data_IF_590064958263
#
_entry.id   IF_590064958263
#
_cell.length_a   1.000
_cell.length_b   1.000
_cell.length_c   1.000
_cell.angle_alpha   90.00
_cell.angle_beta   90.00
_cell.angle_gamma   90.00
#
_symmetry.space_group_name_H-M   'P 1'
#
loop_
_entity.id
_entity.type
_entity.pdbx_description
1 polymer ?
#
# COMPACT_ATOMS: atom_id res chain seq x y z
N UNK A 1 -10.90 -41.21 6.96
CA UNK A 1 -11.01 -40.14 7.46
C UNK A 1 -10.19 -39.51 6.35
N UNK A 2 -11.30 -38.51 5.87
CA UNK A 2 -11.90 -37.74 4.29
C UNK A 2 -10.71 -36.16 4.86
N UNK A 3 -10.25 -36.13 4.08
CA UNK A 3 -9.81 -34.73 3.58
C UNK A 3 -9.73 -33.38 4.21
N UNK A 4 -8.78 -33.66 5.07
CA UNK A 4 -8.21 -32.01 5.21
C UNK A 4 -7.48 -31.32 4.28
N UNK A 5 -8.48 -30.77 3.05
CA UNK A 5 -8.11 -30.28 1.85
C UNK A 5 -7.25 -28.72 2.56
N UNK A 6 -6.22 -29.03 2.89
CA UNK A 6 -5.32 -27.77 3.33
C UNK A 6 -5.54 -26.15 3.20
N UNK A 7 -6.34 -25.97 4.19
CA UNK A 7 -6.82 -24.48 3.55
C UNK A 7 -5.65 -23.53 3.80
N UNK A 8 -5.32 -23.68 2.90
CA UNK A 8 -3.99 -22.72 2.23
C UNK A 8 -3.89 -21.56 1.40
N UNK A 9 -3.93 -20.57 1.92
CA UNK A 9 -3.61 -19.17 1.14
C UNK A 9 -3.53 -19.13 -0.58
N UNK A 10 -3.98 -18.84 -1.44
CA UNK A 10 -3.84 -18.72 -2.90
C UNK A 10 -2.58 -18.59 -3.52
N UNK A 11 -1.85 -18.58 -3.83
CA UNK A 11 -0.57 -18.42 -4.27
C UNK A 11 -0.82 -16.86 -4.64
N UNK A 12 -1.63 -16.22 -5.67
CA UNK A 12 -1.91 -14.91 -5.82
C UNK A 12 -2.08 -14.30 -4.67
N UNK A 13 -2.59 -14.52 -3.86
CA UNK A 13 -2.46 -13.86 -2.54
C UNK A 13 -1.41 -13.50 -1.61
N UNK A 14 -0.58 -14.43 -1.59
CA UNK A 14 0.86 -14.66 -1.03
C UNK A 14 1.87 -13.61 -1.98
N UNK A 15 1.45 -13.69 -3.59
CA UNK A 15 2.17 -13.12 -4.12
C UNK A 15 2.10 -11.45 -4.35
N UNK A 16 0.82 -11.36 -4.12
CA UNK A 16 0.67 -9.92 -3.96
C UNK A 16 1.04 -9.39 -2.94
N UNK A 17 1.13 -10.37 -1.80
CA UNK A 17 1.13 -9.96 -0.63
C UNK A 17 2.84 -9.71 -0.66
N UNK A 18 3.60 -10.49 -1.00
CA UNK A 18 5.42 -10.36 -1.06
C UNK A 18 5.46 -9.24 -1.93
N UNK A 19 5.08 -8.84 -2.87
CA UNK A 19 5.60 -8.07 -3.88
C UNK A 19 4.64 -6.51 -3.07
N UNK A 20 3.97 -6.05 -2.75
CA UNK A 20 3.30 -5.33 -1.64
C UNK A 20 3.98 -4.69 -0.80
N UNK A 21 4.60 -5.93 -0.15
CA UNK A 21 5.38 -5.50 1.13
C UNK A 21 7.33 -4.87 1.22
N UNK A 22 7.71 -5.57 -0.47
CA UNK A 22 8.82 -5.02 -0.91
C UNK A 22 8.47 -3.71 -1.20
N UNK A 23 7.72 -3.15 -1.84
CA UNK A 23 7.23 -2.01 -2.36
C UNK A 23 6.94 -0.98 -0.79
N UNK A 24 6.04 -1.80 -0.16
CA UNK A 24 6.36 -0.58 1.32
C UNK A 24 7.46 -0.37 1.94
N UNK A 25 8.22 -1.56 1.83
CA UNK A 25 9.63 -1.65 2.80
C UNK A 25 10.54 -0.44 1.95
N UNK A 26 10.44 -0.57 -0.14
CA UNK A 26 11.33 0.65 -0.21
C UNK A 26 10.73 2.09 0.05
N UNK A 27 9.02 2.47 0.31
CA UNK A 27 8.59 3.46 0.21
C UNK A 27 9.06 4.00 1.46
N UNK A 28 9.03 3.02 2.66
CA UNK A 28 9.27 3.80 4.12
C UNK A 28 10.80 3.69 4.16
N UNK A 29 11.76 3.16 3.63
CA UNK A 29 12.96 4.12 4.12
C UNK A 29 13.46 4.90 2.79
N UNK A 30 13.13 5.03 1.97
CA UNK A 30 12.92 5.87 1.17
C UNK A 30 11.89 7.49 2.12
N UNK A 31 10.99 7.31 2.57
CA UNK A 31 10.13 8.53 3.46
C UNK A 31 10.88 8.84 4.76
N UNK A 32 11.79 7.83 5.27
CA UNK A 32 12.54 8.29 6.40
C UNK A 32 13.32 8.87 5.80
N UNK A 33 14.24 8.77 4.95
CA UNK A 33 15.65 9.14 4.71
C UNK A 33 15.02 10.66 3.77
N UNK A 34 13.96 11.11 3.62
CA UNK A 34 13.61 12.58 2.99
C UNK A 34 13.23 13.40 3.86
N UNK A 35 13.00 12.79 5.27
CA UNK A 35 12.72 13.12 6.67
C UNK A 35 14.16 14.06 7.14
N UNK A 36 15.42 13.67 6.96
CA UNK A 36 16.32 13.70 7.57
C UNK A 36 16.62 15.16 7.01
N UNK A 37 17.19 15.94 7.99
CA UNK A 37 16.85 17.54 7.38
C UNK A 37 18.40 17.73 7.24
N UNK A 38 19.46 17.11 6.97
CA UNK A 38 20.70 17.26 6.22
C UNK A 38 20.05 16.34 4.64
N UNK A 39 20.00 15.87 4.67
CA UNK A 39 19.41 14.88 3.13
C UNK A 39 18.76 16.07 2.65
N UNK A 40 17.72 17.08 3.02
CA UNK A 40 17.13 18.10 2.60
C UNK A 40 17.78 18.87 2.01
N UNK A 41 18.72 19.52 2.94
CA UNK A 41 19.48 20.53 2.45
C UNK A 41 20.36 19.72 1.40
N UNK A 42 20.99 18.94 1.54
CA UNK A 42 21.64 18.35 0.37
C UNK A 42 20.71 17.77 -1.32
N UNK A 43 19.97 17.82 -0.96
CA UNK A 43 19.41 17.62 -2.46
C UNK A 43 18.60 19.58 -2.61
N UNK A 44 18.49 20.17 -1.94
CA UNK A 44 18.01 21.67 -2.19
C UNK A 44 19.48 21.59 -2.66
N UNK A 45 20.47 21.80 -2.60
CA UNK A 45 22.17 22.20 -2.84
C UNK A 45 22.02 21.45 -4.61
N UNK A 46 21.99 20.19 -4.63
CA UNK A 46 21.93 19.36 -6.03
C UNK A 46 21.12 19.72 -6.79
N UNK A 47 19.37 20.19 -6.30
CA UNK A 47 18.68 19.99 -7.90
C UNK A 47 18.70 21.87 -7.64
N UNK A 48 19.40 22.77 -7.05
CA UNK A 48 19.56 24.42 -7.37
C UNK A 48 18.05 24.16 -7.20
N UNK A 49 16.91 23.80 -6.86
CA UNK A 49 15.76 23.80 -6.13
C UNK A 49 15.04 24.22 -4.69
N UNK A 50 14.26 25.00 -4.42
CA UNK A 50 13.68 24.98 -2.78
C UNK A 50 12.81 24.19 -2.59
N UNK A 51 12.83 23.05 -2.01
CA UNK A 51 11.96 22.15 -1.82
C UNK A 51 10.63 21.75 -1.94
N UNK A 52 10.29 23.13 -1.22
CA UNK A 52 8.64 23.22 -1.73
C UNK A 52 8.25 23.49 -3.12
N UNK A 53 8.57 23.33 -4.10
CA UNK A 53 9.10 23.70 -5.23
C UNK A 53 8.95 21.74 -6.42
N UNK A 54 10.04 21.19 -4.94
CA UNK A 54 10.02 19.88 -5.37
C UNK A 54 8.54 19.06 -4.81
N UNK A 55 7.42 19.42 -4.60
CA UNK A 55 6.64 18.68 -3.40
C UNK A 55 6.52 18.40 -2.29
N UNK A 56 7.76 18.24 -1.92
CA UNK A 56 8.11 17.80 -0.67
C UNK A 56 8.01 18.06 0.58
N UNK A 57 6.68 18.20 0.90
CA UNK A 57 6.05 18.69 2.22
C UNK A 57 6.46 17.48 3.21
N UNK A 58 7.05 18.15 4.69
CA UNK A 58 7.08 16.87 5.69
C UNK A 58 5.56 16.83 5.77
N UNK A 59 4.10 17.01 6.45
CA UNK A 59 2.88 16.41 6.24
C UNK A 59 2.68 15.62 5.29
N UNK A 60 2.73 15.78 4.12
CA UNK A 60 3.02 14.94 2.86
C UNK A 60 3.54 13.66 3.01
N UNK A 61 4.90 13.78 3.84
CA UNK A 61 5.55 12.52 3.82
C UNK A 61 5.28 11.79 4.87
N UNK A 62 5.04 12.53 6.44
CA UNK A 62 3.75 11.62 7.75
C UNK A 62 2.76 11.02 6.88
N UNK A 63 2.05 11.69 6.39
CA UNK A 63 0.48 10.79 5.89
C UNK A 63 1.00 9.82 5.20
N UNK A 64 1.91 9.88 4.38
CA UNK A 64 2.38 8.65 3.98
C UNK A 64 3.40 7.90 4.17
N UNK A 65 3.75 8.05 5.58
CA UNK A 65 4.23 7.08 6.15
C UNK A 65 3.19 6.04 7.11
N UNK A 66 2.28 6.91 7.71
CA UNK A 66 0.93 6.24 8.18
C UNK A 66 -0.05 5.54 7.22
N UNK A 67 0.23 5.97 6.31
CA UNK A 67 -0.45 5.09 5.59
C UNK A 67 -0.10 3.45 4.81
N UNK A 68 1.71 3.75 4.80
CA UNK A 68 1.93 2.52 4.45
C UNK A 68 2.05 1.72 5.59
N UNK A 69 2.06 2.37 7.14
CA UNK A 69 1.75 1.05 7.89
C UNK A 69 0.65 0.57 8.11
N UNK A 70 -0.11 1.42 7.62
CA UNK A 70 -1.85 0.87 7.30
C UNK A 70 -1.94 0.22 6.69
N UNK A 71 -1.36 -0.41 5.62
CA UNK A 71 -1.52 -0.84 4.35
C UNK A 71 -0.71 -2.27 4.84
N UNK A 72 0.36 -2.24 5.82
CA UNK A 72 1.38 -3.50 5.78
C UNK A 72 0.75 -3.93 7.08
N UNK A 73 -0.28 -3.42 8.31
CA UNK A 73 -1.03 -4.14 8.65
C UNK A 73 -2.44 -4.74 8.35
N UNK A 74 -3.04 -4.11 7.34
CA UNK A 74 -3.90 -4.81 6.05
C UNK A 74 -3.51 -6.17 5.87
N UNK A 75 -2.16 -6.15 5.02
CA UNK A 75 -1.39 -7.32 4.45
C UNK A 75 -1.19 -8.34 5.66
N UNK A 76 -1.00 -7.87 6.77
CA UNK A 76 -0.55 -9.34 8.08
C UNK A 76 -1.60 -9.75 8.16
N UNK A 77 -3.02 -9.06 8.15
CA UNK A 77 -4.48 -9.65 8.57
C UNK A 77 -4.74 -10.31 7.11
N UNK A 78 -4.64 -10.27 6.33
CA UNK A 78 -4.98 -10.80 5.04
C UNK A 78 -4.20 -12.11 4.80
N UNK A 79 -2.57 -12.46 5.48
CA UNK A 79 -2.07 -12.97 5.37
C UNK A 79 -2.69 -14.28 6.26
N UNK A 80 -3.08 -13.74 7.89
CA UNK A 80 -3.92 -14.51 8.58
C UNK A 80 -5.40 -14.85 8.35
N UNK A 81 -5.65 -14.93 7.45
CA UNK A 81 -7.33 -15.05 6.63
C UNK A 81 -7.92 -14.31 7.15
N UNK A 82 -7.83 -13.03 7.63
CA UNK A 82 -8.62 -12.15 8.77
C UNK A 82 -9.54 -11.06 7.03
N UNK A 83 -10.75 -11.20 6.74
CA UNK A 83 -11.28 -10.36 6.11
C UNK A 83 -11.14 -8.88 6.71
N UNK A 84 -11.27 -8.72 7.90
CA UNK A 84 -10.90 -7.24 7.93
C UNK A 84 -9.39 -6.36 8.03
N UNK A 85 -8.73 -7.36 7.31
CA UNK A 85 -7.31 -6.93 6.50
C UNK A 85 -7.81 -6.54 5.39
N UNK A 86 -8.92 -6.85 4.82
CA UNK A 86 -9.04 -6.71 3.09
C UNK A 86 -9.80 -5.21 3.00
N UNK A 87 -10.95 -5.12 4.04
CA UNK A 87 -11.38 -3.48 4.38
C UNK A 87 -10.74 -2.72 4.78
N UNK A 88 -9.32 -3.08 4.98
CA UNK A 88 -8.35 -2.09 5.86
C UNK A 88 -7.31 -1.62 4.53
N UNK A 89 -7.26 -3.03 4.00
CA UNK A 89 -6.26 -2.51 2.67
C UNK A 89 -6.81 -1.58 1.57
N UNK A 90 -8.07 -2.58 1.29
CA UNK A 90 -8.49 -1.42 0.38
C UNK A 90 -9.16 0.10 0.59
N UNK A 91 -9.47 0.43 2.00
CA UNK A 91 -9.75 1.61 2.57
C UNK A 91 -8.44 2.59 2.48
N UNK A 92 -7.75 2.12 3.27
CA UNK A 92 -6.43 3.17 2.96
C UNK A 92 -5.72 2.97 1.43
N UNK A 93 -6.01 1.94 1.01
CA UNK A 93 -5.67 2.12 -0.61
C UNK A 93 -6.59 3.61 -1.40
N UNK A 94 -7.98 3.34 -1.21
CA UNK A 94 -8.77 4.35 -1.66
C UNK A 94 -8.70 5.65 -1.38
N UNK A 95 -8.20 5.79 -0.14
CA UNK A 95 -7.75 7.65 0.70
C UNK A 95 -6.70 7.86 -0.28
N UNK A 96 -5.77 6.91 -0.20
CA UNK A 96 -4.66 7.18 -0.77
C UNK A 96 -4.49 7.79 -2.42
N UNK A 97 -5.43 6.82 -3.22
CA UNK A 97 -5.52 7.41 -4.16
C UNK A 97 -6.34 8.88 -4.32
N UNK A 98 -7.38 9.16 -3.81
CA UNK A 98 -8.49 10.38 -3.25
C UNK A 98 -6.85 11.60 -3.04
N UNK A 99 -6.42 11.30 -1.77
CA UNK A 99 -5.14 11.96 -1.64
C UNK A 99 -4.23 12.13 -3.01
N UNK A 100 -3.87 11.63 -4.01
CA UNK A 100 -3.34 11.86 -4.81
C UNK A 100 -3.61 12.92 -5.96
N UNK A 101 -4.88 12.54 -5.94
CA UNK A 101 -5.55 12.81 -6.95
C UNK A 101 -6.17 14.75 -6.69
N UNK A 102 -6.16 15.04 -5.25
CA UNK A 102 -6.36 16.14 -4.87
C UNK A 102 -4.87 16.84 -4.63
N UNK A 103 -4.12 16.22 -4.57
CA UNK A 103 -2.65 16.94 -4.23
C UNK A 103 -1.70 16.85 -5.59
N UNK A 104 -2.12 16.21 -6.92
CA UNK A 104 -1.26 15.95 -7.87
C UNK A 104 -2.17 16.01 -9.01
N UNK A 105 -3.60 16.00 -9.37
CA UNK A 105 -4.54 16.31 -10.05
C UNK A 105 -5.02 15.16 -10.15
N UNK A 106 -6.00 14.78 -11.41
CA UNK A 106 -6.30 13.49 -11.92
C UNK A 106 -5.53 13.12 -13.06
N UNK A 107 -4.79 12.12 -12.38
CA UNK A 107 -3.82 11.40 -14.17
C UNK A 107 -4.69 9.98 -14.27
N UNK A 108 -4.65 9.92 -15.13
CA UNK A 108 -5.40 8.37 -15.53
C UNK A 108 -4.05 7.31 -15.11
N UNK A 109 -3.23 7.78 -15.98
CA UNK A 109 -1.80 6.75 -15.51
C UNK A 109 -1.65 6.45 -14.38
N UNK A 110 -1.64 7.11 -13.08
CA UNK A 110 -1.81 6.89 -11.80
C UNK A 110 -3.22 6.46 -10.99
N UNK A 111 -3.93 6.32 -11.99
CA UNK A 111 -5.41 5.48 -11.48
C UNK A 111 -5.04 4.16 -11.99
N UNK A 112 -4.50 3.93 -12.96
CA UNK A 112 -4.75 2.56 -13.40
C UNK A 112 -3.34 1.48 -12.78
N UNK A 113 -2.18 2.20 -12.44
CA UNK A 113 -1.44 1.55 -11.66
C UNK A 113 -1.28 1.53 -10.08
N UNK A 114 -2.10 2.07 -9.51
CA UNK A 114 -3.18 2.19 -7.88
C UNK A 114 -3.62 1.10 -7.72
N UNK A 115 -5.12 0.89 -8.64
CA UNK A 115 -5.58 0.11 -8.80
C UNK A 115 -5.66 -1.30 -9.21
N UNK A 116 -4.73 -1.25 -10.10
CA UNK A 116 -4.36 -3.14 -10.35
C UNK A 116 -4.30 -4.11 -9.66
N UNK A 117 -3.27 -3.55 -8.65
CA UNK A 117 -3.03 -4.54 -7.51
C UNK A 117 -3.92 -4.33 -6.24
N UNK A 118 -4.89 -3.93 -6.11
CA UNK A 118 -5.86 -3.81 -5.26
C UNK A 118 -7.08 -4.66 -5.59
N UNK A 119 -7.63 -4.57 -6.86
CA UNK A 119 -8.37 -5.14 -8.25
C UNK A 119 -8.11 -6.69 -7.36
N UNK A 120 -6.89 -6.77 -8.32
CA UNK A 120 -6.20 -8.16 -8.28
C UNK A 120 -6.33 -9.09 -6.66
N UNK A 121 -6.28 -8.35 -5.56
CA UNK A 121 -5.70 -8.90 -4.27
C UNK A 121 -7.49 -8.88 -4.01
N UNK A 122 -8.17 -8.35 -4.51
CA UNK A 122 -9.43 -8.35 -3.97
C UNK A 122 -10.81 -9.49 -4.79
N UNK A 123 -10.30 -9.96 -6.02
CA UNK A 123 -10.48 -10.91 -6.88
C UNK A 123 -9.88 -12.40 -6.38
N UNK A 124 -8.53 -12.45 -5.81
CA UNK A 124 -8.48 -13.76 -5.47
C UNK A 124 -8.96 -13.59 -3.85
N UNK A 125 -8.87 -13.27 -2.86
CA UNK A 125 -9.58 -12.97 -1.78
C UNK A 125 -11.10 -13.53 -1.92
N UNK A 126 -11.95 -12.47 -2.91
CA UNK A 126 -13.31 -13.03 -3.30
C UNK A 126 -13.33 -14.61 -4.07
N UNK A 127 -12.47 -14.96 -4.60
CA UNK A 127 -12.53 -16.39 -5.19
C UNK A 127 -12.48 -17.33 -4.00
N UNK A 128 -11.68 -16.88 -2.97
CA UNK A 128 -11.07 -17.79 -1.78
C UNK A 128 -12.56 -17.38 -0.66
N UNK A 129 -13.52 -17.14 -0.72
CA UNK A 129 -14.13 -15.84 0.52
C UNK A 129 -14.56 -16.99 1.64
N UNK A 130 -14.44 -18.41 1.10
CA UNK A 130 -14.90 -19.61 2.59
C UNK A 130 -13.51 -19.22 3.85
N UNK A 131 -12.23 -19.04 3.10
CA UNK A 131 -11.13 -19.22 3.94
C UNK A 131 -11.00 -17.90 4.52
N UNK A 132 -11.99 -16.61 4.81
CA UNK A 132 -11.75 -15.38 5.19
C UNK A 132 -13.13 -15.67 5.79
N UNK A 133 -14.11 -16.61 6.33
CA UNK A 133 -15.70 -16.23 6.53
C UNK A 133 -15.88 -15.27 5.63
N UNK A 134 -15.97 -14.83 4.71
CA UNK A 134 -16.92 -13.95 4.01
C UNK A 134 -18.33 -14.82 2.99
N UNK A 135 -18.28 -16.23 3.67
CA UNK A 135 -19.71 -16.83 3.26
C UNK A 135 -20.08 -17.94 4.35
N UNK A 136 -21.53 -17.54 4.55
CA UNK A 136 -21.88 -18.35 5.33
C UNK A 136 -22.06 -19.49 4.76
#
# INVERSE_FOLDING_TARGET
>A
MENQKQNKLGAGIITISVIQIIFSVFALIGSIILLIPSFQENLATITGAPLDKLGIDNTSIIIGLVSIILILLGIILILRKKAIGLYIYLLVTAANIIYSVIMNGFMISSLIGSLILPILMTFFVYRKKELFGLSK
#
